data_IF_837400473936
#
_entry.id   IF_837400473936
#
_cell.length_a   1.000
_cell.length_b   1.000
_cell.length_c   1.000
_cell.angle_alpha   90.00
_cell.angle_beta   90.00
_cell.angle_gamma   90.00
#
_symmetry.space_group_name_H-M   'P 1'
#
loop_
_entity.id
_entity.type
_entity.pdbx_description
1 polymer ?
#
# COMPACT_ATOMS: atom_id res chain seq x y z
N UNK A 1 -13.75 -17.94 17.96
CA UNK A 1 -12.79 -17.32 16.32
C UNK A 1 -11.47 -17.37 16.75
N UNK A 2 -11.13 -17.19 15.98
CA UNK A 2 -9.23 -17.50 16.44
C UNK A 2 -8.83 -16.26 15.35
N UNK A 3 -7.84 -15.56 15.62
CA UNK A 3 -7.13 -14.51 14.90
C UNK A 3 -5.96 -14.97 14.08
N UNK A 4 -6.25 -14.55 12.44
CA UNK A 4 -5.32 -15.04 11.61
C UNK A 4 -4.35 -13.36 10.69
N UNK A 5 -2.84 -13.75 10.67
CA UNK A 5 -2.28 -12.43 10.33
C UNK A 5 -1.62 -12.86 8.85
N UNK A 6 -1.59 -12.27 8.29
CA UNK A 6 -1.26 -12.28 6.29
C UNK A 6 -0.46 -11.43 6.10
N UNK A 7 1.35 -11.89 6.31
CA UNK A 7 2.02 -10.64 5.69
C UNK A 7 2.42 -11.05 4.12
N UNK A 8 2.69 -10.06 3.53
CA UNK A 8 3.08 -10.66 2.12
C UNK A 8 4.13 -9.81 1.88
N UNK A 9 5.51 -10.00 1.87
CA UNK A 9 6.53 -8.79 1.07
C UNK A 9 6.70 -8.96 -0.27
N UNK A 10 6.75 -8.23 -1.09
CA UNK A 10 6.83 -7.86 -2.54
C UNK A 10 7.97 -6.49 -2.91
N UNK A 11 8.76 -6.85 -4.06
CA UNK A 11 9.19 -5.60 -4.16
C UNK A 11 8.10 -4.99 -5.29
N UNK A 12 7.92 -3.97 -5.73
CA UNK A 12 7.52 -2.67 -6.53
C UNK A 12 8.04 -1.56 -6.81
N UNK A 13 7.55 -0.60 -7.59
CA UNK A 13 8.17 0.44 -7.52
C UNK A 13 7.94 1.45 -6.32
N UNK A 14 7.15 2.91 -7.46
CA UNK A 14 6.79 3.82 -5.66
C UNK A 14 5.57 3.99 -5.37
N UNK A 15 4.67 3.08 -5.03
CA UNK A 15 3.38 3.68 -4.58
C UNK A 15 2.70 3.40 -5.73
N UNK A 16 1.50 3.97 -5.31
CA UNK A 16 -0.26 4.15 -6.01
C UNK A 16 -0.02 5.51 -5.19
N UNK A 17 -0.77 6.38 -6.50
CA UNK A 17 -1.20 8.03 -6.41
C UNK A 17 0.58 8.62 -5.50
N UNK A 18 1.59 8.41 -5.60
CA UNK A 18 2.66 9.24 -4.83
C UNK A 18 2.69 10.31 -4.20
N UNK A 19 1.74 11.01 -4.86
CA UNK A 19 1.72 12.51 -4.78
C UNK A 19 0.54 13.05 -3.95
N UNK A 20 0.15 11.99 -3.06
CA UNK A 20 -0.94 12.25 -2.48
C UNK A 20 -0.04 12.34 -0.71
N UNK A 21 -0.71 13.32 0.06
CA UNK A 21 -0.07 13.33 1.36
C UNK A 21 -1.00 12.45 2.40
N UNK A 22 -0.68 13.02 3.75
CA UNK A 22 -1.29 12.15 4.77
C UNK A 22 -3.12 12.79 5.16
N UNK A 23 -3.30 11.49 5.15
CA UNK A 23 -4.70 11.76 5.37
C UNK A 23 -5.85 11.55 3.88
N UNK A 24 -5.05 11.54 2.51
CA UNK A 24 -5.37 11.86 1.09
C UNK A 24 -5.92 10.11 1.12
N UNK A 25 -7.14 9.87 0.33
CA UNK A 25 -7.41 9.09 -0.10
C UNK A 25 -6.53 8.43 -1.43
N UNK A 26 -5.68 7.59 -0.85
CA UNK A 26 -5.32 6.69 -2.35
C UNK A 26 -6.07 6.15 -3.75
N UNK A 27 -5.97 5.89 -4.56
CA UNK A 27 -6.73 5.27 -5.50
C UNK A 27 -6.08 4.22 -6.08
N UNK A 28 -6.04 3.36 -5.73
CA UNK A 28 -5.52 1.74 -6.09
C UNK A 28 -5.74 0.89 -7.41
N UNK A 29 -6.90 1.56 -8.27
CA UNK A 29 -6.83 1.48 -9.23
C UNK A 29 -6.63 2.16 -10.54
N UNK A 30 -5.88 3.00 -10.10
CA UNK A 30 -5.30 4.09 -11.40
C UNK A 30 -4.43 3.58 -12.03
N UNK A 31 -3.14 2.84 -11.60
CA UNK A 31 -1.48 2.42 -12.09
C UNK A 31 -1.92 1.27 -11.96
N UNK A 32 -1.88 0.24 -13.22
CA UNK A 32 -0.97 -1.08 -13.48
C UNK A 32 -1.86 -1.93 -12.45
N UNK A 33 -2.31 -2.78 -13.44
CA UNK A 33 -3.47 -4.27 -12.90
C UNK A 33 -2.28 -4.81 -12.28
N UNK A 34 -1.01 -4.85 -12.15
CA UNK A 34 -0.31 -5.84 -11.62
C UNK A 34 0.79 -5.55 -10.21
N UNK A 35 0.59 -3.81 -10.32
CA UNK A 35 1.45 -3.61 -8.71
C UNK A 35 0.63 -4.09 -7.50
N UNK A 36 1.75 -4.63 -7.11
CA UNK A 36 1.69 -5.26 -5.41
C UNK A 36 0.67 -4.87 -4.68
N UNK A 37 0.64 -3.32 -4.52
CA UNK A 37 -0.43 -2.10 -3.76
C UNK A 37 -1.64 -3.05 -4.31
N UNK A 38 -2.00 -2.69 -6.01
CA UNK A 38 -3.42 -2.66 -6.10
C UNK A 38 -3.40 -4.54 -6.39
N UNK A 39 -2.90 -5.27 -6.23
CA UNK A 39 -3.31 -6.39 -5.93
C UNK A 39 -3.73 -6.66 -4.60
N UNK A 40 -2.93 -6.48 -3.36
CA UNK A 40 -3.41 -6.48 -2.33
C UNK A 40 -4.58 -6.07 -1.79
N UNK A 41 -5.10 -4.75 -2.68
CA UNK A 41 -6.35 -3.89 -2.52
C UNK A 41 -7.15 -5.37 -2.79
N UNK A 42 -7.21 -5.61 -3.93
CA UNK A 42 -7.99 -6.60 -4.81
C UNK A 42 -8.30 -8.01 -3.67
N UNK A 43 -7.15 -8.86 -3.20
CA UNK A 43 -7.59 -9.39 -2.52
C UNK A 43 -8.11 -8.93 -1.16
N UNK A 44 -7.96 -7.74 -0.61
CA UNK A 44 -8.66 -7.59 0.58
C UNK A 44 -10.10 -7.48 0.45
N UNK A 45 -10.48 -6.93 -0.80
CA UNK A 45 -11.90 -6.45 -1.58
C UNK A 45 -12.60 -7.93 -1.52
N UNK A 46 -11.51 -8.87 -2.15
CA UNK A 46 -12.42 -10.38 -2.26
C UNK A 46 -12.57 -10.98 -0.75
N UNK A 47 -11.63 -10.85 -0.08
CA UNK A 47 -12.12 -11.20 1.56
C UNK A 47 -13.29 -10.87 1.97
N UNK A 48 -13.55 -9.50 1.96
CA UNK A 48 -14.80 -8.49 2.53
C UNK A 48 -15.84 -9.45 1.45
N UNK A 49 -15.44 -9.23 0.93
CA UNK A 49 -16.88 -9.56 -0.33
C UNK A 49 -17.15 -11.18 0.06
N UNK A 50 -16.84 -11.87 0.19
CA UNK A 50 -16.98 -13.29 0.58
C UNK A 50 -17.11 -13.47 2.50
N UNK A 51 -17.28 -12.52 2.80
CA UNK A 51 -17.70 -12.18 4.12
C UNK A 51 -17.13 -12.55 5.02
N UNK A 52 -15.59 -12.25 4.99
CA UNK A 52 -14.65 -12.64 5.55
C UNK A 52 -14.78 -11.44 7.00
N UNK A 53 -14.04 -11.17 8.19
CA UNK A 53 -14.22 -10.59 9.08
C UNK A 53 -12.31 -9.78 8.93
N UNK A 54 -12.48 -8.59 8.29
CA UNK A 54 -10.99 -7.40 8.36
C UNK A 54 -10.71 -6.42 9.15
N UNK A 55 -10.06 -6.83 10.20
CA UNK A 55 -10.05 -5.85 11.45
C UNK A 55 -9.20 -4.92 10.83
N UNK A 56 -7.81 -5.13 10.14
CA UNK A 56 -6.93 -3.74 9.28
C UNK A 56 -6.29 -4.45 8.19
N UNK A 57 -6.20 -3.28 7.47
CA UNK A 57 -5.60 -4.14 5.89
C UNK A 57 -4.55 -3.03 5.48
N UNK A 58 -3.41 -3.24 5.25
CA UNK A 58 -2.39 -2.15 5.79
C UNK A 58 -1.49 -2.37 4.28
N UNK A 59 -1.02 -1.31 3.39
CA UNK A 59 0.23 -1.73 2.53
C UNK A 59 0.89 -0.94 3.46
N UNK A 60 2.44 -1.26 3.69
CA UNK A 60 3.46 -0.75 4.41
C UNK A 60 5.03 -0.53 2.87
N UNK A 61 5.33 0.79 2.80
CA UNK A 61 5.94 0.94 0.99
C UNK A 61 7.25 1.84 1.38
N UNK A 62 8.41 1.81 0.98
CA UNK A 62 9.26 2.77 1.05
C UNK A 62 9.65 2.81 -0.05
N UNK A 63 9.09 4.28 -0.97
CA UNK A 63 9.38 4.86 -1.91
C UNK A 63 11.01 5.19 -1.82
N UNK A 64 11.60 4.65 -3.33
CA UNK A 64 12.92 4.96 -3.26
C UNK A 64 12.64 6.60 -3.57
N UNK A 65 13.70 7.59 -2.56
CA UNK A 65 13.80 8.95 -3.08
C UNK A 65 14.76 8.42 -4.10
N UNK A 66 14.42 9.00 -5.15
CA UNK A 66 15.37 9.53 -6.18
C UNK A 66 15.04 9.68 -7.44
N UNK A 67 14.74 10.84 -8.07
CA UNK A 67 15.22 11.85 -9.39
C UNK A 67 16.38 11.45 -9.45
N UNK A 68 17.10 10.83 -8.26
CA UNK A 68 18.99 11.36 -8.18
C UNK A 68 19.88 10.48 -8.32
N UNK A 69 19.36 9.17 -9.09
CA UNK A 69 20.05 8.19 -9.55
C UNK A 69 21.14 7.13 -8.39
N UNK A 70 21.83 5.91 -8.65
CA UNK A 70 21.32 4.70 -7.68
C UNK A 70 22.44 5.03 -6.72
N UNK A 71 23.07 5.97 -6.37
CA UNK A 71 24.46 6.42 -5.43
C UNK A 71 23.37 7.20 -4.02
N UNK A 72 22.16 7.39 -4.04
CA UNK A 72 21.49 8.26 -2.57
C UNK A 72 20.20 7.36 -2.51
N UNK A 73 20.16 5.77 -2.37
CA UNK A 73 19.21 5.47 -2.22
C UNK A 73 18.62 4.93 -0.86
N UNK A 74 18.75 6.14 0.02
CA UNK A 74 18.58 5.48 1.80
C UNK A 74 16.99 5.13 1.10
N UNK A 75 16.70 4.36 2.06
CA UNK A 75 15.02 3.77 2.38
C UNK A 75 14.18 5.64 2.53
N UNK A 76 13.69 5.86 1.72
CA UNK A 76 12.38 6.77 2.14
C UNK A 76 11.80 6.19 3.20
N UNK A 77 11.31 7.31 4.01
CA UNK A 77 9.77 7.25 5.25
C UNK A 77 9.58 6.48 4.45
N UNK A 78 8.95 5.97 5.95
CA UNK A 78 7.98 4.23 5.88
C UNK A 78 6.57 5.34 5.55
N UNK A 79 5.78 4.56 4.16
CA UNK A 79 4.55 5.30 3.92
C UNK A 79 3.56 3.69 4.39
N UNK A 80 2.62 4.51 4.53
CA UNK A 80 1.56 3.55 5.38
C UNK A 80 -0.04 3.78 4.83
N UNK A 81 -0.06 2.77 3.76
CA UNK A 81 -1.64 3.31 2.95
C UNK A 81 -2.55 2.20 3.26
N UNK A 82 -3.77 2.19 4.23
CA UNK A 82 -5.16 1.81 5.08
C UNK A 82 -5.85 0.90 3.94
N UNK A 83 -5.44 -0.11 3.53
CA UNK A 83 -6.44 -0.96 2.10
C UNK A 83 -8.35 -0.87 2.76
N UNK A 84 -8.60 -0.33 3.49
CA UNK A 84 -9.60 -0.42 4.51
C UNK A 84 -10.70 0.71 3.49
N UNK A 85 -9.50 1.61 4.19
CA UNK A 85 -10.23 2.81 4.37
C UNK A 85 -9.70 4.08 2.98
N UNK A 86 -8.47 3.55 2.02
CA UNK A 86 -7.57 3.86 1.42
C UNK A 86 -7.26 5.23 1.50
N UNK A 87 -6.50 5.66 3.41
CA UNK A 87 -6.10 6.52 3.65
C UNK A 87 -4.65 6.29 4.10
N UNK A 88 -3.98 7.53 3.25
CA UNK A 88 -2.62 7.36 3.97
C UNK A 88 -2.08 8.25 4.74
N UNK A 89 -0.61 7.66 5.58
CA UNK A 89 -0.10 8.09 6.65
C UNK A 89 1.37 8.21 6.19
N UNK A 90 2.14 9.16 6.88
CA UNK A 90 3.88 8.88 6.62
C UNK A 90 4.53 9.57 5.39
N UNK A 91 3.56 10.59 4.46
CA UNK A 91 3.80 10.83 3.15
C UNK A 91 3.50 12.73 3.84
N UNK A 92 4.48 13.38 3.99
CA UNK A 92 4.76 14.93 4.93
C UNK A 92 4.71 15.66 3.71
#
# INVERSE_FOLDING_TARGET
MGDFRIVIDAVGGHGQDRDKKDGEVVDFSIHGENAPEALAKRFVDELKANGCSVDSAKVIHWPLDNYGGPEKNGRAKEIVDDLLTGVRSGNF
#
